data_IF_951980219148
#
_entry.id   IF_951980219148
#
_cell.length_a   1.000
_cell.length_b   1.000
_cell.length_c   1.000
_cell.angle_alpha   90.00
_cell.angle_beta   90.00
_cell.angle_gamma   90.00
#
_symmetry.space_group_name_H-M   'P 1'
#
loop_
_entity.id
_entity.type
_entity.pdbx_description
1 polymer ?
#
# COMPACT_ATOMS: atom_id res chain seq x y z
N UNK A 1 -0.68 -27.25 -9.36
CA UNK A 1 -2.00 -26.49 -9.59
C UNK A 1 -1.52 -25.48 -8.47
N UNK A 2 -0.90 -24.42 -8.31
CA UNK A 2 -0.65 -23.29 -7.43
C UNK A 2 -1.56 -22.69 -6.59
N UNK A 3 -1.68 -22.99 -5.56
CA UNK A 3 -2.09 -21.95 -4.21
C UNK A 3 -2.81 -20.55 -4.71
N UNK A 4 -4.42 -20.54 -5.28
CA UNK A 4 -5.10 -19.23 -5.24
C UNK A 4 -5.81 -19.07 -4.61
N UNK A 5 -5.83 -20.29 -3.52
CA UNK A 5 -6.61 -20.09 -2.27
C UNK A 5 -5.51 -19.21 -0.89
N UNK A 6 -5.68 -17.52 -1.10
CA UNK A 6 -6.35 -17.48 0.16
C UNK A 6 -6.60 -15.81 0.20
N UNK A 7 -6.14 -15.25 -0.89
CA UNK A 7 -5.90 -13.73 -1.30
C UNK A 7 -7.80 -12.85 -0.97
N UNK A 8 -8.44 -13.49 -0.65
CA UNK A 8 -9.65 -12.55 -0.09
C UNK A 8 -10.47 -12.48 1.35
N UNK A 9 -9.29 -12.33 2.34
CA UNK A 9 -10.24 -13.22 3.93
C UNK A 9 -9.59 -12.41 5.00
N UNK A 10 -8.44 -11.62 4.79
CA UNK A 10 -7.76 -10.78 5.65
C UNK A 10 -8.68 -9.62 6.01
N UNK A 11 -9.50 -10.09 7.60
CA UNK A 11 -10.14 -8.77 7.74
C UNK A 11 -9.45 -7.60 9.02
N UNK A 12 -7.99 -7.82 9.09
CA UNK A 12 -7.87 -7.82 10.34
C UNK A 12 -6.07 -7.02 9.81
N UNK A 13 -5.61 -6.01 10.23
CA UNK A 13 -3.79 -5.91 10.49
C UNK A 13 -3.52 -6.86 11.18
N UNK A 14 -3.38 -7.27 11.92
CA UNK A 14 -3.00 -8.43 13.06
C UNK A 14 -2.77 -9.99 11.82
N UNK A 15 -3.58 -10.35 11.09
CA UNK A 15 -3.43 -11.27 9.84
C UNK A 15 -2.14 -10.94 9.02
N UNK A 16 -2.42 -9.54 8.46
CA UNK A 16 -1.55 -9.22 7.88
C UNK A 16 -0.02 -8.85 8.32
N UNK A 17 0.39 -8.70 9.40
CA UNK A 17 1.54 -8.88 10.17
C UNK A 17 2.07 -10.45 10.47
N UNK A 18 1.15 -10.96 10.57
CA UNK A 18 1.50 -12.47 10.55
C UNK A 18 1.49 -13.07 8.94
N UNK A 19 1.61 -12.67 8.61
CA UNK A 19 1.72 -13.04 6.86
C UNK A 19 2.76 -12.37 5.67
N UNK A 20 2.84 -11.10 6.12
CA UNK A 20 3.43 -10.31 5.25
C UNK A 20 5.29 -10.27 5.40
N UNK A 21 5.93 -10.57 4.63
CA UNK A 21 7.25 -10.50 4.52
C UNK A 21 7.66 -8.78 4.11
N UNK A 22 9.14 -8.60 4.36
CA UNK A 22 9.23 -7.23 3.82
C UNK A 22 9.83 -7.48 2.39
N UNK A 23 9.29 -6.49 1.52
CA UNK A 23 8.83 -6.54 0.01
C UNK A 23 7.69 -6.87 -0.26
N UNK A 24 6.72 -6.96 0.32
CA UNK A 24 5.41 -7.67 -0.45
C UNK A 24 4.92 -6.26 0.00
N UNK A 25 4.09 -6.01 -1.38
CA UNK A 25 3.22 -5.39 -1.91
C UNK A 25 1.74 -5.01 -1.61
N UNK A 26 1.50 -4.08 -0.52
CA UNK A 26 0.52 -4.21 -0.13
C UNK A 26 -0.84 -3.53 -0.95
N UNK A 27 -1.99 -3.87 -0.68
CA UNK A 27 -2.86 -2.89 -1.39
C UNK A 27 -4.06 -2.79 -0.03
N UNK A 28 -4.23 -1.42 -0.37
CA UNK A 28 -5.59 -0.50 0.49
C UNK A 28 -6.90 -0.72 -0.20
N UNK A 29 -7.79 -1.45 -0.47
CA UNK A 29 -9.07 -1.51 -1.35
C UNK A 29 -9.71 -0.55 -0.62
N UNK A 30 -9.18 1.08 -1.05
CA UNK A 30 -10.68 2.00 -0.73
C UNK A 30 -12.10 1.71 -1.72
N UNK A 31 -13.14 2.55 -1.59
CA UNK A 31 -14.23 2.42 -2.44
C UNK A 31 -13.93 2.17 -3.64
N UNK A 32 -13.19 3.78 -4.54
CA UNK A 32 -13.20 3.98 -5.78
C UNK A 32 -11.64 3.47 -6.35
N UNK A 33 -10.99 3.45 -5.41
CA UNK A 33 -9.92 3.11 -6.22
C UNK A 33 -8.82 2.11 -4.87
N UNK A 34 -7.68 1.76 -5.53
CA UNK A 34 -6.97 0.90 -4.61
C UNK A 34 -5.39 1.63 -4.34
N UNK A 35 -5.33 1.78 -3.08
CA UNK A 35 -4.42 2.63 -2.79
C UNK A 35 -2.66 1.40 -2.31
N UNK A 36 -1.79 1.74 -2.99
CA UNK A 36 -0.57 0.65 -2.61
C UNK A 36 0.44 0.94 -1.70
N UNK A 37 1.22 0.46 -1.13
CA UNK A 37 2.27 0.60 -0.35
C UNK A 37 3.39 -1.21 -0.30
N UNK A 38 4.67 -0.69 0.17
CA UNK A 38 5.42 -1.90 -0.04
C UNK A 38 5.53 -1.54 1.60
N UNK A 39 5.42 -3.19 1.87
CA UNK A 39 5.70 -3.22 3.42
C UNK A 39 7.49 -3.62 3.91
N UNK A 40 7.40 -2.91 4.63
CA UNK A 40 8.93 -3.08 5.21
C UNK A 40 9.41 -3.80 6.36
N UNK A 41 8.53 -4.73 6.94
CA UNK A 41 8.42 -4.88 8.47
C UNK A 41 7.87 -4.28 9.61
N UNK A 42 7.90 -4.50 10.85
CA UNK A 42 7.66 -3.91 12.22
C UNK A 42 6.34 -2.74 11.90
N UNK A 43 5.11 -3.58 11.31
CA UNK A 43 3.96 -2.59 11.05
C UNK A 43 3.75 -1.54 10.36
N UNK A 44 5.34 -1.30 9.45
CA UNK A 44 5.68 0.06 8.67
C UNK A 44 5.96 -0.35 6.76
N UNK A 45 4.72 0.76 6.43
CA UNK A 45 4.60 0.57 4.61
C UNK A 45 5.67 1.79 5.07
N UNK A 46 6.14 1.61 2.95
CA UNK A 46 6.62 3.06 2.62
C UNK A 46 5.97 3.14 0.85
N UNK A 47 5.04 4.24 0.87
CA UNK A 47 3.78 4.52 0.08
C UNK A 47 3.97 5.98 -0.63
N UNK A 48 2.96 5.86 -1.86
CA UNK A 48 3.14 7.10 -2.44
C UNK A 48 1.73 8.18 -1.69
N UNK A 49 2.21 9.43 -0.96
CA UNK A 49 0.95 9.86 -1.06
C UNK A 49 0.97 11.73 -1.34
N UNK A 50 0.15 12.36 -1.74
CA UNK A 50 -0.12 13.57 -1.87
C UNK A 50 0.47 14.54 -0.90
N UNK A 51 0.96 15.37 -1.73
CA UNK A 51 1.10 16.95 -0.62
C UNK A 51 -0.78 17.15 -0.07
N UNK A 52 -0.95 17.65 0.89
CA UNK A 52 -1.73 18.28 1.34
C UNK A 52 -2.44 19.69 0.74
N UNK A 53 -2.59 19.75 -0.19
CA UNK A 53 -3.16 20.76 -1.44
C UNK A 53 -4.63 20.61 -1.01
N UNK A 54 -5.34 20.33 -0.30
CA UNK A 54 -6.68 20.48 0.29
C UNK A 54 -7.63 20.00 -0.92
N UNK A 55 -7.07 19.44 -1.82
CA UNK A 55 -7.94 18.72 -2.86
C UNK A 55 -8.84 17.15 -2.48
N UNK A 56 -7.94 16.87 -1.48
CA UNK A 56 -8.65 14.87 -1.08
C UNK A 56 -10.38 15.96 -0.34
N UNK A 57 -9.86 16.73 0.39
CA UNK A 57 -11.19 17.20 1.29
C UNK A 57 -11.84 18.17 0.31
N UNK A 58 -12.16 18.68 -0.47
CA UNK A 58 -13.05 19.52 -1.58
C UNK A 58 -13.55 19.05 -2.13
N UNK A 59 -13.53 17.68 -2.28
CA UNK A 59 -14.16 16.57 -3.20
C UNK A 59 -14.75 14.95 -2.24
N UNK A 60 -14.25 15.26 -1.15
CA UNK A 60 -15.31 14.88 0.21
C UNK A 60 -13.99 12.95 0.07
N UNK A 61 -13.04 13.17 -0.22
CA UNK A 61 -12.18 11.90 -0.56
C UNK A 61 -10.99 12.40 1.29
N UNK A 62 -10.95 11.54 2.02
CA UNK A 62 -10.49 11.19 3.36
C UNK A 62 -9.35 11.01 2.79
N UNK A 63 -8.04 11.97 2.90
CA UNK A 63 -6.34 11.37 2.73
C UNK A 63 -6.16 12.69 1.64
N UNK A 64 -4.45 12.92 1.57
CA UNK A 64 -3.81 13.25 0.68
C UNK A 64 -4.27 12.93 -1.17
N UNK A 65 -4.91 13.05 -1.90
CA UNK A 65 -5.13 12.55 -3.18
C UNK A 65 -3.89 12.73 -4.13
N UNK A 66 -3.38 11.61 -4.92
CA UNK A 66 -2.26 11.65 -5.88
C UNK A 66 -2.90 11.83 -7.28
N UNK A 67 -3.88 11.41 -7.31
CA UNK A 67 -4.53 10.88 -8.51
C UNK A 67 -5.97 11.37 -8.86
N UNK A 68 -7.08 12.16 -9.68
CA UNK A 68 -8.38 11.81 -9.66
C UNK A 68 -8.97 11.72 -10.52
N UNK A 69 -9.76 11.03 -11.23
CA UNK A 69 -10.07 10.71 -12.36
C UNK A 69 -9.02 11.07 -13.87
N UNK A 70 -8.36 10.25 -13.56
CA UNK A 70 -7.11 10.41 -14.20
C UNK A 70 -6.10 11.86 -14.37
N UNK A 71 -6.21 12.43 -13.22
CA UNK A 71 -5.87 13.43 -13.23
C UNK A 71 -4.64 13.76 -12.84
N UNK A 72 -3.28 14.14 -12.24
CA UNK A 72 -2.25 13.54 -11.47
C UNK A 72 -1.72 14.85 -11.02
N UNK A 73 -1.67 15.01 -9.89
CA UNK A 73 -1.50 16.52 -8.48
C UNK A 73 -0.13 16.44 -8.80
N UNK A 74 0.62 17.43 -9.01
CA UNK A 74 1.44 17.79 -9.33
C UNK A 74 2.79 17.27 -8.17
N UNK A 75 2.74 17.15 -6.98
CA UNK A 75 3.20 15.96 -5.78
C UNK A 75 2.80 15.82 -5.54
N UNK A 76 3.60 14.33 -5.34
CA UNK A 76 3.50 13.26 -5.01
C UNK A 76 4.82 12.91 -3.77
N UNK A 77 4.68 12.81 -2.56
CA UNK A 77 6.20 12.22 -1.93
C UNK A 77 5.92 10.67 -1.35
N UNK A 78 6.98 10.54 -1.14
CA UNK A 78 7.16 9.17 -0.75
C UNK A 78 7.60 9.26 1.07
N UNK A 79 6.76 8.78 1.32
CA UNK A 79 5.92 8.77 3.21
C UNK A 79 6.70 6.84 3.49
N UNK A 80 7.00 6.88 4.99
CA UNK A 80 7.02 5.60 5.67
C UNK A 80 6.40 5.91 6.64
N UNK A 81 5.03 5.23 7.11
CA UNK A 81 3.86 5.15 7.57
C UNK A 81 3.89 4.10 8.06
N UNK A 82 3.16 4.09 9.30
CA UNK A 82 2.43 2.90 10.26
C UNK A 82 0.99 2.44 9.34
N UNK A 83 0.84 0.79 9.20
CA UNK A 83 -0.35 -0.05 8.18
C UNK A 83 -1.72 0.79 8.89
N UNK A 84 -1.72 1.34 10.58
CA UNK A 84 -2.94 1.46 11.22
C UNK A 84 -3.53 2.81 10.70
N UNK A 85 -2.42 3.85 10.54
CA UNK A 85 -2.42 5.48 10.21
C UNK A 85 -2.98 5.01 8.81
N UNK A 86 -2.42 3.84 7.78
CA UNK A 86 -3.00 4.19 6.51
C UNK A 86 -4.22 3.84 6.04
N UNK A 87 -4.74 2.88 7.27
CA UNK A 87 -6.36 2.71 7.30
C UNK A 87 -7.31 2.87 8.04
N UNK A 88 -6.70 4.36 8.74
CA UNK A 88 -7.38 5.30 9.54
C UNK A 88 -8.63 5.82 8.15
N UNK A 89 -8.02 5.85 6.96
CA UNK A 89 -8.73 6.53 5.64
C UNK A 89 -9.83 5.45 5.12
N UNK A 90 -10.10 4.27 5.71
CA UNK A 90 -11.06 3.35 5.41
C UNK A 90 -10.45 2.04 4.64
N UNK A 91 -11.68 0.90 4.66
CA UNK A 91 -11.46 -0.32 3.56
C UNK A 91 -10.81 -1.20 4.14
N UNK A 92 -10.61 -1.86 3.19
CA UNK A 92 -9.87 -3.72 3.26
C UNK A 92 -8.17 -3.52 2.98
N UNK A 93 -7.49 -3.95 3.54
CA UNK A 93 -6.15 -4.49 3.24
C UNK A 93 -6.23 -6.15 3.07
N UNK A 94 -4.97 -5.89 2.09
CA UNK A 94 -4.35 -7.18 1.55
C UNK A 94 -2.86 -7.43 1.05
N UNK A 95 -2.08 -8.49 1.21
CA UNK A 95 -0.85 -8.51 0.47
C UNK A 95 -1.25 -9.00 -0.88
N UNK A 96 -1.19 -8.31 -2.21
CA UNK A 96 -1.11 -8.55 -3.51
C UNK A 96 -0.12 -8.32 -4.53
N UNK A 97 0.70 -9.45 -4.44
CA UNK A 97 2.32 -9.71 -5.14
C UNK A 97 1.55 -10.20 -6.85
N UNK A 98 0.42 -9.23 -7.39
CA UNK A 98 0.29 -9.30 -8.71
C UNK A 98 1.31 -9.46 -9.68
N UNK A 99 2.31 -8.53 -10.11
CA UNK A 99 3.75 -8.71 -10.30
C UNK A 99 4.57 -9.91 -10.42
N UNK A 100 4.67 -10.52 -9.11
CA UNK A 100 5.63 -11.65 -8.98
C UNK A 100 5.02 -12.71 -10.28
N UNK A 101 4.15 -13.36 -10.86
CA UNK A 101 3.44 -14.16 -11.74
C UNK A 101 4.18 -13.05 -13.03
N UNK A 102 4.87 -12.45 -13.49
CA UNK A 102 5.71 -11.58 -14.66
C UNK A 102 6.68 -11.08 -14.20
N UNK A 103 7.15 -10.65 -13.15
CA UNK A 103 8.60 -10.44 -13.00
C UNK A 103 9.54 -11.26 -11.42
N UNK A 104 10.47 -11.55 -11.83
CA UNK A 104 11.43 -11.86 -10.63
C UNK A 104 11.67 -10.60 -9.77
N UNK A 105 11.40 -10.69 -8.58
CA UNK A 105 11.44 -9.46 -7.42
C UNK A 105 12.98 -9.25 -7.19
N UNK A 106 13.62 -8.28 -6.71
CA UNK A 106 14.74 -7.69 -6.89
C UNK A 106 14.73 -8.30 -5.00
N UNK A 107 15.52 -9.08 -4.63
CA UNK A 107 15.76 -9.37 -3.42
C UNK A 107 16.89 -8.23 -2.82
N UNK A 108 16.62 -7.33 -1.69
CA UNK A 108 17.24 -6.90 -1.16
C UNK A 108 18.35 -7.24 -0.44
N UNK A 109 19.39 -7.61 -1.32
CA UNK A 109 20.53 -7.99 -0.26
C UNK A 109 20.64 -6.79 1.02
N UNK A 110 20.56 -7.53 1.96
CA UNK A 110 20.99 -6.74 3.71
C UNK A 110 22.36 -6.32 2.91
N UNK A 111 23.15 -5.69 2.44
CA UNK A 111 24.69 -5.33 3.20
C UNK A 111 24.80 -4.27 1.47
N UNK A 112 24.56 -3.50 0.82
CA UNK A 112 25.22 -2.32 0.60
C UNK A 112 25.18 -0.85 1.29
N UNK A 113 24.78 -0.85 1.99
CA UNK A 113 25.41 0.77 2.87
C UNK A 113 25.84 0.65 3.97
N UNK A 114 27.24 0.37 3.40
CA UNK A 114 28.63 0.63 4.44
C UNK A 114 29.54 1.88 3.50
#
# INVERSE_FOLDING_TARGET
MSQIADVQNWKTNQDLLEKAQPGDMIEFVRNIYSHWAIYIGDNEVIHRWGEDDGIGQSIGIWGNVTTIFGVQFNKAKIIKSNISDVLKYGGKVRVNNYLDSKWKYVISQKNRFT
#
